data_IF_886926462807
#
_entry.id   IF_886926462807
#
_cell.length_a   1.000
_cell.length_b   1.000
_cell.length_c   1.000
_cell.angle_alpha   90.00
_cell.angle_beta   90.00
_cell.angle_gamma   90.00
#
_symmetry.space_group_name_H-M   'P 1'
#
loop_
_entity.id
_entity.type
_entity.pdbx_description
1 polymer ?
#
# COMPACT_ATOMS: atom_id res chain seq x y z
N UNK A 1 -45.07 38.43 -56.91
CA UNK A 1 -45.53 38.31 -55.62
C UNK A 1 -44.11 36.81 -55.36
N UNK A 2 -43.88 36.02 -56.18
CA UNK A 2 -42.70 35.01 -56.60
C UNK A 2 -41.28 35.50 -55.80
N UNK A 3 -40.94 36.58 -56.13
CA UNK A 3 -39.39 36.60 -55.70
C UNK A 3 -39.40 37.52 -54.35
N UNK A 4 -40.56 38.19 -53.41
CA UNK A 4 -40.45 37.85 -52.42
C UNK A 4 -40.53 37.00 -51.22
N UNK A 5 -41.18 35.53 -51.78
CA UNK A 5 -41.30 34.85 -50.70
C UNK A 5 -39.88 33.97 -50.16
N UNK A 6 -38.79 34.27 -52.01
CA UNK A 6 -37.89 33.55 -51.68
C UNK A 6 -36.66 34.54 -51.14
N UNK A 7 -37.09 35.41 -50.59
CA UNK A 7 -35.90 36.36 -49.98
C UNK A 7 -36.43 36.53 -48.50
N UNK A 8 -37.72 36.13 -48.61
CA UNK A 8 -38.14 35.84 -46.59
C UNK A 8 -37.88 34.80 -46.28
N UNK A 9 -37.84 33.46 -47.19
CA UNK A 9 -37.10 32.34 -46.82
C UNK A 9 -35.87 31.82 -46.59
N UNK A 10 -35.35 32.74 -47.46
CA UNK A 10 -33.64 32.84 -47.48
C UNK A 10 -33.07 33.74 -45.91
N UNK A 11 -34.03 35.01 -45.40
CA UNK A 11 -33.92 35.57 -44.15
C UNK A 11 -33.86 34.63 -43.38
N UNK A 12 -35.24 33.37 -43.10
CA UNK A 12 -35.37 32.67 -41.92
C UNK A 12 -34.24 31.48 -42.08
N UNK A 13 -34.36 31.01 -43.12
CA UNK A 13 -33.10 30.11 -43.21
C UNK A 13 -31.66 30.42 -42.33
N UNK A 14 -31.27 31.47 -42.66
CA UNK A 14 -30.20 32.54 -42.24
C UNK A 14 -30.27 32.36 -40.50
N UNK A 15 -31.18 33.41 -40.43
CA UNK A 15 -31.62 33.34 -38.85
C UNK A 15 -31.47 31.90 -38.06
N UNK A 16 -31.75 30.83 -38.43
CA UNK A 16 -32.30 29.62 -37.79
C UNK A 16 -30.94 29.13 -37.95
N UNK A 17 -29.94 29.05 -38.73
CA UNK A 17 -28.47 28.46 -38.74
C UNK A 17 -27.93 29.35 -38.27
N UNK A 18 -27.73 30.59 -37.84
CA UNK A 18 -26.64 31.21 -37.06
C UNK A 18 -27.90 30.88 -35.62
N UNK A 19 -28.87 31.11 -35.18
CA UNK A 19 -28.91 30.11 -33.71
C UNK A 19 -28.98 29.43 -33.68
N UNK A 20 -28.75 28.27 -34.59
CA UNK A 20 -28.36 26.96 -34.28
C UNK A 20 -26.34 27.31 -33.67
N UNK A 21 -26.05 27.67 -34.38
CA UNK A 21 -24.44 28.12 -34.57
C UNK A 21 -24.04 28.69 -33.15
N UNK A 22 -24.97 29.60 -33.06
CA UNK A 22 -24.70 30.38 -31.24
C UNK A 22 -24.93 29.06 -30.42
N UNK A 23 -26.52 28.31 -30.55
CA UNK A 23 -26.28 27.02 -29.63
C UNK A 23 -25.13 26.04 -29.54
N UNK A 24 -24.53 25.63 -30.49
CA UNK A 24 -23.34 24.88 -30.66
C UNK A 24 -22.31 25.44 -29.90
N UNK A 25 -21.80 26.96 -30.91
CA UNK A 25 -20.89 27.82 -29.82
C UNK A 25 -21.08 27.87 -28.12
N UNK A 26 -22.04 27.93 -27.67
CA UNK A 26 -23.09 28.05 -26.72
C UNK A 26 -22.24 26.86 -26.08
N UNK A 27 -22.80 25.74 -26.17
CA UNK A 27 -22.83 24.53 -25.58
C UNK A 27 -20.96 23.82 -25.56
N UNK A 28 -20.32 24.42 -26.59
CA UNK A 28 -18.62 24.36 -26.50
C UNK A 28 -18.11 24.94 -25.90
N UNK A 29 -18.06 26.53 -25.32
CA UNK A 29 -17.89 27.22 -24.79
C UNK A 29 -18.10 27.31 -23.23
N UNK A 30 -19.35 26.80 -22.87
CA UNK A 30 -20.02 26.19 -21.71
C UNK A 30 -19.85 25.01 -21.86
N UNK A 31 -18.68 24.55 -22.11
CA UNK A 31 -18.19 22.85 -21.81
C UNK A 31 -18.89 22.39 -20.90
N UNK A 32 -19.81 22.09 -20.14
CA UNK A 32 -20.02 20.78 -19.11
C UNK A 32 -19.00 20.68 -18.37
N UNK A 33 -18.33 21.61 -17.36
CA UNK A 33 -17.92 21.07 -16.39
C UNK A 33 -19.10 20.07 -15.57
N UNK A 34 -18.80 18.78 -16.05
CA UNK A 34 -18.84 17.39 -15.39
C UNK A 34 -18.25 17.74 -14.23
N UNK A 35 -19.57 17.95 -12.98
CA UNK A 35 -18.98 18.58 -11.59
C UNK A 35 -17.64 17.16 -11.42
N UNK A 36 -16.85 17.33 -11.21
CA UNK A 36 -15.69 17.15 -10.65
C UNK A 36 -16.31 15.93 -9.97
N UNK A 37 -16.30 14.66 -9.84
CA UNK A 37 -16.99 13.90 -9.64
C UNK A 37 -16.37 14.28 -7.72
N UNK A 38 -17.31 14.37 -7.02
CA UNK A 38 -16.96 15.21 -5.58
C UNK A 38 -16.13 14.03 -4.96
N UNK A 39 -14.61 14.27 -4.70
CA UNK A 39 -14.16 13.15 -4.04
C UNK A 39 -14.88 12.84 -2.49
N UNK A 40 -15.53 11.88 -3.26
CA UNK A 40 -16.34 11.10 -2.00
C UNK A 40 -15.23 10.88 -1.33
N UNK A 41 -15.13 10.93 0.00
CA UNK A 41 -13.82 10.55 0.48
C UNK A 41 -13.88 8.56 1.20
N UNK A 42 -13.10 8.54 -0.55
CA UNK A 42 -13.01 6.94 -0.78
C UNK A 42 -12.44 5.96 0.13
N UNK A 43 -12.31 6.54 1.24
CA UNK A 43 -11.66 5.84 3.04
C UNK A 43 -12.77 5.00 3.15
N UNK A 44 -13.97 4.69 2.14
CA UNK A 44 -14.89 3.56 2.76
C UNK A 44 -15.35 2.72 1.71
N UNK A 45 -14.60 2.40 1.09
CA UNK A 45 -14.64 1.16 -0.10
C UNK A 45 -13.67 -0.07 0.19
N UNK A 46 -13.45 -0.17 1.37
CA UNK A 46 -12.47 -1.66 1.46
C UNK A 46 -13.63 -2.82 1.86
N UNK A 47 -14.04 -3.44 0.51
CA UNK A 47 -14.88 -4.75 0.70
C UNK A 47 -13.67 -5.46 1.32
N UNK A 48 -13.82 -6.68 2.15
CA UNK A 48 -12.59 -7.27 2.49
C UNK A 48 -11.76 -7.14 3.54
N UNK A 49 -12.50 -5.94 4.97
CA UNK A 49 -11.83 -6.09 6.15
C UNK A 49 -10.52 -6.53 6.56
N UNK A 50 -11.46 -8.12 6.79
CA UNK A 50 -10.13 -9.27 6.71
C UNK A 50 -8.74 -9.17 5.73
N UNK A 51 -8.87 -9.03 4.51
CA UNK A 51 -8.20 -9.37 3.95
C UNK A 51 -7.01 -8.10 3.94
N UNK A 52 -7.61 -7.03 3.95
CA UNK A 52 -6.94 -5.67 4.41
C UNK A 52 -6.16 -5.75 5.47
N UNK A 53 -6.06 -6.31 6.62
CA UNK A 53 -5.78 -6.71 7.80
C UNK A 53 -4.61 -7.50 7.83
N UNK A 54 -4.92 -8.64 6.58
CA UNK A 54 -3.35 -9.40 6.30
C UNK A 54 -2.55 -8.23 6.14
N UNK A 55 -2.98 -7.85 5.39
CA UNK A 55 -2.19 -6.86 4.33
C UNK A 55 -1.44 -5.72 5.38
N UNK A 56 -2.10 -5.18 5.70
CA UNK A 56 -1.27 -3.95 6.97
C UNK A 56 -0.79 -4.74 7.79
N UNK A 57 -0.53 -6.48 8.23
CA UNK A 57 0.41 -6.47 8.90
C UNK A 57 1.53 -7.59 8.49
N UNK A 58 1.47 -7.23 6.85
CA UNK A 58 2.59 -8.15 6.19
C UNK A 58 3.36 -6.99 6.41
N UNK A 59 5.08 -7.51 6.14
CA UNK A 59 5.89 -6.97 6.17
C UNK A 59 6.94 -5.56 5.37
N UNK A 60 5.57 -5.44 4.49
CA UNK A 60 5.73 -3.63 4.01
C UNK A 60 4.04 -3.29 4.91
N UNK A 61 4.25 -2.21 5.81
CA UNK A 61 2.84 -1.61 5.98
C UNK A 61 2.41 -0.93 4.69
N UNK A 62 1.54 -1.94 4.18
CA UNK A 62 0.29 -0.63 3.32
C UNK A 62 0.72 0.94 4.23
N UNK A 63 1.10 2.10 3.57
CA UNK A 63 1.13 3.08 4.35
C UNK A 63 -0.88 3.75 4.15
N UNK A 64 -1.35 3.59 5.08
CA UNK A 64 -2.86 3.67 4.75
C UNK A 64 -3.34 5.46 4.13
N UNK A 65 -2.32 5.52 3.17
CA UNK A 65 -2.98 7.35 2.53
C UNK A 65 -2.63 6.97 1.19
N UNK A 66 -2.58 5.95 0.50
CA UNK A 66 -3.08 5.67 -0.48
C UNK A 66 -4.37 4.69 -1.06
N UNK A 67 -4.49 4.64 -2.02
CA UNK A 67 -5.62 3.90 -2.45
C UNK A 67 -5.48 2.47 -2.75
N UNK A 68 -5.87 1.42 -2.06
CA UNK A 68 -5.43 -0.37 -1.86
C UNK A 68 -6.68 -0.44 -2.70
N UNK A 69 -6.47 -1.31 -3.74
CA UNK A 69 -7.01 -2.43 -4.32
C UNK A 69 -6.99 -3.80 -3.75
N UNK A 70 -8.44 -4.88 -3.26
CA UNK A 70 -7.84 -6.06 -2.74
C UNK A 70 -8.51 -6.79 -4.40
N UNK A 71 -7.81 -7.95 -4.56
CA UNK A 71 -8.55 -9.08 -5.91
C UNK A 71 -8.51 -10.29 -4.75
N UNK A 72 -9.38 -11.03 -4.63
CA UNK A 72 -9.28 -12.74 -4.37
C UNK A 72 -9.62 -13.20 -5.97
N UNK A 73 -8.14 -13.94 -5.78
CA UNK A 73 -7.54 -14.91 -7.31
C UNK A 73 -8.43 -16.12 -7.03
N UNK A 74 -8.30 -16.71 -6.11
CA UNK A 74 -8.74 -18.16 -5.88
C UNK A 74 -8.70 -18.38 -4.24
N UNK A 75 -9.68 -18.87 -3.70
CA UNK A 75 -10.09 -20.11 -2.87
C UNK A 75 -9.82 -21.30 -2.69
N UNK A 76 -9.01 -22.10 -1.74
CA UNK A 76 -8.28 -23.53 -1.59
C UNK A 76 -9.98 -24.42 -0.93
N UNK A 77 -9.60 -25.84 -0.76
CA UNK A 77 -10.86 -26.64 -0.10
C UNK A 77 -10.68 -26.54 1.33
N UNK A 78 -9.70 -25.71 1.83
CA UNK A 78 -10.15 -25.20 3.39
C UNK A 78 -10.52 -24.08 4.00
N UNK A 79 -10.74 -22.99 2.44
CA UNK A 79 -11.04 -21.98 2.90
C UNK A 79 -10.08 -20.90 2.85
N UNK A 80 -8.46 -21.15 2.47
CA UNK A 80 -7.96 -19.98 2.27
C UNK A 80 -8.05 -19.14 1.18
N UNK A 81 -8.03 -18.21 1.07
CA UNK A 81 -8.33 -17.10 0.26
C UNK A 81 -6.63 -16.52 -0.26
N UNK A 82 -6.43 -17.14 -1.52
CA UNK A 82 -4.90 -16.37 -2.42
C UNK A 82 -5.43 -14.83 -2.81
N UNK A 83 -5.06 -13.77 -2.61
CA UNK A 83 -5.44 -12.35 -3.08
C UNK A 83 -4.49 -11.56 -3.56
N UNK A 84 -4.78 -10.88 -4.81
CA UNK A 84 -3.90 -9.56 -5.33
C UNK A 84 -3.89 -8.50 -4.15
N UNK A 85 -2.88 -7.83 -3.88
CA UNK A 85 -3.29 -6.30 -3.38
C UNK A 85 -2.17 -5.27 -4.64
N UNK A 86 -3.46 -4.60 -4.43
CA UNK A 86 -2.67 -3.02 -5.46
C UNK A 86 -2.73 -1.66 -5.05
N UNK A 87 -0.93 -1.28 -4.74
CA UNK A 87 -1.19 0.26 -3.51
C UNK A 87 -0.70 0.97 -5.29
N UNK A 88 -1.52 2.43 -5.00
CA UNK A 88 -1.18 3.49 -5.49
C UNK A 88 -0.68 4.06 -4.15
N UNK A 89 0.84 4.12 -3.77
CA UNK A 89 1.65 4.80 -2.92
C UNK A 89 2.31 6.15 -3.05
N UNK A 90 2.05 7.11 -2.40
CA UNK A 90 2.70 8.17 -2.63
C UNK A 90 4.31 8.05 -2.12
N UNK A 91 4.84 6.86 -1.14
CA UNK A 91 6.12 6.78 -1.14
C UNK A 91 7.09 6.52 -2.24
N UNK A 92 6.40 5.49 -2.96
CA UNK A 92 6.45 4.79 -4.28
C UNK A 92 6.72 5.94 -5.45
N UNK A 93 5.87 6.76 -5.96
CA UNK A 93 6.25 7.91 -6.53
C UNK A 93 7.31 9.19 -6.12
N UNK A 94 7.47 9.24 -5.03
CA UNK A 94 8.40 9.79 -4.11
C UNK A 94 9.86 8.93 -4.36
N UNK A 95 9.84 7.52 -5.14
CA UNK A 95 11.67 7.11 -5.47
C UNK A 95 11.77 7.05 -7.07
N UNK A 96 10.84 7.01 -7.81
CA UNK A 96 10.37 6.70 -8.89
C UNK A 96 10.14 7.55 -9.57
N UNK A 97 10.14 9.07 -9.43
CA UNK A 97 9.30 9.81 -9.99
C UNK A 97 8.25 10.28 -9.76
N UNK A 98 7.71 11.32 -10.31
CA UNK A 98 6.06 11.74 -10.05
C UNK A 98 5.48 11.91 -11.51
N UNK A 99 6.30 10.72 -12.20
CA UNK A 99 5.62 10.58 -13.40
C UNK A 99 5.73 8.71 -13.20
N UNK A 100 5.99 7.97 -12.36
CA UNK A 100 5.75 6.78 -11.65
C UNK A 100 4.58 6.84 -11.83
N UNK A 101 3.57 6.11 -12.72
CA UNK A 101 2.40 5.63 -13.09
C UNK A 101 2.02 4.14 -12.52
N UNK A 102 2.95 3.20 -12.17
CA UNK A 102 2.85 2.03 -11.82
C UNK A 102 2.59 1.77 -10.77
N UNK A 103 1.43 0.45 -10.59
CA UNK A 103 0.47 0.15 -9.35
C UNK A 103 1.31 -0.97 -8.39
N UNK A 104 2.14 -0.84 -7.28
CA UNK A 104 2.74 -1.81 -6.86
C UNK A 104 1.17 -3.01 -6.43
N UNK A 105 2.10 -4.07 -6.74
CA UNK A 105 1.35 -5.43 -6.70
C UNK A 105 1.90 -6.42 -6.12
N UNK A 106 1.30 -7.16 -5.25
CA UNK A 106 1.92 -8.32 -4.06
C UNK A 106 0.94 -8.92 -4.32
N UNK A 107 0.97 -10.01 -3.76
CA UNK A 107 0.17 -11.83 -3.57
C UNK A 107 0.20 -12.06 -2.01
N UNK A 108 -1.05 -12.08 -1.48
CA UNK A 108 -1.03 -12.49 0.32
C UNK A 108 -2.32 -13.69 -0.07
N UNK A 109 -1.72 -14.72 1.38
CA UNK A 109 -2.83 -15.67 2.19
C UNK A 109 -3.18 -15.18 2.97
N UNK A 110 -4.52 -15.16 2.89
CA UNK A 110 -5.47 -15.36 4.56
C UNK A 110 -5.54 -16.50 4.67
N UNK A 111 -5.32 -16.75 5.77
CA UNK A 111 -5.44 -18.72 6.29
C UNK A 111 -7.01 -18.86 6.74
N UNK A 112 -7.43 -17.57 7.24
CA UNK A 112 -8.98 -18.22 7.84
C UNK A 112 -9.22 -16.78 8.21
N UNK A 113 -10.67 -16.49 8.06
CA UNK A 113 -11.29 -15.18 8.62
C UNK A 113 -12.61 -15.64 9.59
N UNK A 114 -12.79 -15.76 11.05
CA UNK A 114 -13.94 -16.37 11.50
C UNK A 114 -14.05 -14.83 12.88
N UNK A 115 -15.64 -14.86 13.02
CA UNK A 115 -15.87 -13.81 14.13
C UNK A 115 -14.99 -13.17 14.37
N UNK A 116 -14.37 -12.31 13.42
CA UNK A 116 -13.86 -11.11 13.51
C UNK A 116 -12.32 -10.96 13.80
N UNK A 117 -11.81 -12.55 13.87
CA UNK A 117 -10.59 -12.55 13.85
C UNK A 117 -9.87 -12.98 12.14
N UNK A 118 -8.73 -12.48 12.22
CA UNK A 118 -7.83 -12.96 11.06
C UNK A 118 -6.98 -14.05 11.09
N UNK A 119 -6.94 -14.95 10.39
CA UNK A 119 -5.44 -15.64 10.85
C UNK A 119 -4.86 -15.88 9.54
N UNK A 120 -3.36 -15.79 9.47
CA UNK A 120 -1.95 -15.61 8.38
C UNK A 120 -0.76 -16.25 8.79
N UNK A 121 -0.09 -16.51 7.64
CA UNK A 121 0.95 -16.84 8.28
C UNK A 121 2.22 -15.60 7.66
N UNK A 122 2.77 -15.08 8.69
CA UNK A 122 3.86 -13.89 9.00
C UNK A 122 4.93 -14.36 8.03
N UNK A 123 5.34 -12.99 7.50
CA UNK A 123 6.85 -13.25 6.64
C UNK A 123 6.89 -13.68 5.52
N UNK A 124 5.77 -14.48 5.26
CA UNK A 124 5.53 -15.19 3.97
C UNK A 124 4.80 -14.59 2.25
N UNK A 125 4.65 -13.17 2.10
CA UNK A 125 4.39 -12.58 1.22
C UNK A 125 5.48 -12.15 0.50
N UNK A 126 5.14 -12.99 -0.82
CA UNK A 126 5.66 -12.50 -1.61
C UNK A 126 5.64 -10.62 -2.67
N UNK A 127 6.30 -9.74 -2.13
CA UNK A 127 6.72 -8.50 -2.67
C UNK A 127 7.04 -8.49 -4.52
N UNK A 128 5.94 -8.65 -5.47
CA UNK A 128 6.63 -8.90 -6.86
C UNK A 128 6.37 -7.34 -7.18
N UNK A 129 7.73 -6.54 -7.49
CA UNK A 129 7.97 -5.11 -8.07
C UNK A 129 7.77 -5.82 -9.68
N UNK A 130 7.03 -4.85 -10.07
CA UNK A 130 6.55 -5.15 -11.41
C UNK A 130 6.67 -3.41 -12.07
N UNK A 131 7.76 -2.98 -12.61
CA UNK A 131 7.60 -2.36 -13.91
C UNK A 131 7.90 -3.65 -14.92
N UNK A 132 7.25 -3.95 -15.81
CA UNK A 132 6.34 -5.12 -15.65
C UNK A 132 6.45 -6.52 -15.47
N UNK A 133 7.46 -6.86 -14.22
CA UNK A 133 7.57 -8.18 -14.17
C UNK A 133 6.23 -9.00 -13.23
N UNK A 134 5.93 -9.84 -14.90
CA UNK A 134 4.50 -10.39 -14.26
C UNK A 134 5.10 -11.75 -13.07
N UNK A 135 4.35 -11.54 -12.36
CA UNK A 135 4.03 -12.71 -11.43
C UNK A 135 4.30 -13.98 -11.72
N UNK A 136 4.83 -14.51 -11.78
CA UNK A 136 4.89 -15.75 -12.61
C UNK A 136 4.01 -16.92 -11.83
N UNK A 137 3.02 -17.88 -12.15
CA UNK A 137 2.52 -18.72 -11.93
C UNK A 137 3.65 -19.83 -11.04
N UNK A 138 4.59 -20.10 -11.02
CA UNK A 138 5.96 -20.79 -10.22
C UNK A 138 6.29 -19.65 -8.84
N UNK A 139 6.41 -18.55 -9.12
CA UNK A 139 6.27 -17.62 -7.42
C UNK A 139 4.91 -17.69 -6.68
N UNK A 140 3.49 -17.34 -7.49
CA UNK A 140 2.25 -18.10 -6.94
C UNK A 140 2.03 -19.44 -6.57
N UNK A 141 2.75 -20.63 -7.34
CA UNK A 141 2.66 -21.75 -6.31
C UNK A 141 3.67 -22.30 -5.72
N UNK A 142 4.82 -21.64 -5.14
CA UNK A 142 5.57 -21.27 -3.94
C UNK A 142 5.01 -20.82 -2.99
N UNK A 143 4.68 -19.03 -2.89
CA UNK A 143 3.79 -19.14 -2.23
C UNK A 143 2.32 -19.76 -1.31
N UNK A 144 1.92 -20.62 -2.51
CA UNK A 144 0.87 -21.51 -2.00
C UNK A 144 1.66 -22.66 -1.05
N UNK A 145 2.51 -23.21 -2.05
CA UNK A 145 3.19 -24.08 -1.02
C UNK A 145 3.30 -23.87 -0.01
N UNK A 146 4.39 -22.97 0.59
CA UNK A 146 4.84 -21.96 2.13
C UNK A 146 3.25 -22.09 2.85
N UNK A 147 2.07 -21.68 2.25
CA UNK A 147 0.99 -21.32 3.04
C UNK A 147 -0.09 -22.39 3.04
N UNK A 148 0.73 -24.22 2.80
CA UNK A 148 -0.04 -25.37 3.19
C UNK A 148 -1.47 -25.20 2.18
N UNK A 149 -1.13 -24.55 1.31
CA UNK A 149 -2.44 -24.46 0.19
C UNK A 149 -3.38 -26.00 -0.21
N UNK A 150 -4.20 -26.40 -0.09
CA UNK A 150 -5.33 -27.60 -0.01
C UNK A 150 -4.70 -28.64 0.74
N UNK A 151 -3.90 -28.07 2.11
CA UNK A 151 -3.83 -29.41 3.14
C UNK A 151 -4.10 -29.14 4.15
N UNK A 152 -4.09 -29.95 5.23
CA UNK A 152 -4.66 -29.50 7.02
C UNK A 152 -4.38 -27.97 6.98
N UNK A 153 -5.41 -26.90 7.52
CA UNK A 153 -5.32 -25.99 8.52
C UNK A 153 -3.91 -25.79 9.57
N UNK A 154 -2.95 -25.33 9.83
CA UNK A 154 -2.01 -25.31 11.11
C UNK A 154 -1.85 -23.88 11.78
N UNK A 155 -3.12 -23.70 12.57
CA UNK A 155 -3.49 -22.59 13.44
C UNK A 155 -2.45 -22.12 14.57
N UNK A 156 -1.19 -23.59 14.62
CA UNK A 156 -0.37 -23.49 15.77
C UNK A 156 1.13 -22.13 14.79
N UNK A 157 0.58 -22.51 13.72
CA UNK A 157 1.78 -21.14 12.45
C UNK A 157 1.09 -19.86 12.06
N UNK A 158 -0.11 -19.81 12.33
CA UNK A 158 -0.60 -18.56 12.67
C UNK A 158 -0.60 -17.73 13.15
N UNK A 159 -0.35 -16.24 13.12
CA UNK A 159 -0.50 -15.04 13.93
C UNK A 159 -2.19 -14.88 13.95
N UNK A 160 -2.59 -14.46 14.91
CA UNK A 160 -4.07 -13.99 15.08
C UNK A 160 -4.42 -12.58 15.55
N UNK A 161 -5.35 -11.77 14.48
CA UNK A 161 -5.33 -10.59 14.69
C UNK A 161 -6.89 -10.23 14.89
N UNK A 162 -7.05 -9.37 15.37
CA UNK A 162 -8.66 -8.35 15.21
C UNK A 162 -8.37 -8.05 13.72
N UNK A 163 -9.76 -8.37 13.17
CA UNK A 163 -9.84 -7.77 12.40
C UNK A 163 -9.83 -5.97 12.19
N UNK A 164 -9.70 -5.39 11.34
CA UNK A 164 -9.46 -3.84 11.20
C UNK A 164 -9.82 -3.19 10.33
N UNK A 165 -11.33 -1.94 11.01
CA UNK A 165 -11.45 -1.45 9.98
C UNK A 165 -10.84 0.26 9.68
N UNK A 166 -9.22 0.26 10.56
CA UNK A 166 -8.83 1.64 10.15
C UNK A 166 -7.66 1.20 9.66
N UNK A 167 -7.40 1.85 8.58
CA UNK A 167 -5.98 2.23 8.05
C UNK A 167 -4.71 2.86 8.76
N UNK A 168 -4.79 3.10 10.02
CA UNK A 168 -3.68 3.61 10.59
C UNK A 168 -3.37 2.84 12.21
N UNK A 169 -3.59 1.58 12.16
CA UNK A 169 -2.67 0.66 13.00
C UNK A 169 -1.45 1.05 13.42
N UNK A 170 -0.22 1.71 12.85
CA UNK A 170 0.88 2.18 13.27
C UNK A 170 0.71 3.79 13.65
N UNK A 171 -0.26 4.34 14.03
CA UNK A 171 -0.47 5.47 14.15
C UNK A 171 -1.07 5.74 15.71
N UNK A 172 -2.08 4.75 15.75
CA UNK A 172 -2.59 4.53 17.42
C UNK A 172 -1.42 5.31 18.55
N UNK A 173 -1.79 5.62 19.87
CA UNK A 173 -0.98 6.01 20.76
C UNK A 173 -0.61 4.92 21.82
N UNK A 174 -1.37 3.67 21.68
CA UNK A 174 -1.24 2.43 22.29
C UNK A 174 0.03 1.67 21.64
N UNK A 175 0.61 1.57 20.57
CA UNK A 175 1.86 1.53 20.04
C UNK A 175 2.58 2.16 20.10
N UNK A 176 2.46 3.64 20.19
CA UNK A 176 3.79 4.49 20.36
C UNK A 176 4.10 4.52 22.32
N UNK A 177 4.23 3.34 22.67
CA UNK A 177 5.06 3.96 24.48
C UNK A 177 5.48 4.22 24.77
N UNK A 178 6.54 5.07 23.95
CA UNK A 178 7.69 6.09 23.88
C UNK A 178 8.30 6.98 22.56
N UNK A 179 7.58 8.19 23.00
CA UNK A 179 8.04 9.24 21.76
C UNK A 179 9.09 9.08 21.66
N UNK A 180 10.12 9.06 21.93
CA UNK A 180 11.96 9.01 22.15
C UNK A 180 12.84 7.93 21.34
N UNK A 181 11.81 6.21 21.04
CA UNK A 181 12.29 5.27 20.51
C UNK A 181 12.55 6.08 19.07
N UNK A 182 11.64 6.09 18.46
CA UNK A 182 12.44 6.55 16.79
C UNK A 182 13.19 7.76 17.15
N UNK A 183 13.65 8.57 17.83
CA UNK A 183 14.64 9.79 17.38
C UNK A 183 16.05 8.72 18.18
N UNK A 184 16.17 7.84 19.17
CA UNK A 184 16.94 7.31 19.31
C UNK A 184 17.61 5.85 18.69
N UNK A 185 16.39 5.43 17.64
CA UNK A 185 17.08 4.63 15.99
C UNK A 185 17.65 5.28 15.39
N UNK A 186 16.93 6.90 15.23
CA UNK A 186 17.64 7.39 13.98
C UNK A 186 18.76 8.67 14.64
N UNK A 187 19.52 8.12 16.06
CA UNK A 187 20.18 8.74 16.69
C UNK A 187 21.43 7.94 16.39
N UNK A 188 20.86 6.49 16.44
CA UNK A 188 21.83 5.03 16.76
C UNK A 188 22.42 4.91 15.21
N UNK A 189 21.33 5.48 13.82
CA UNK A 189 21.72 4.84 12.53
C UNK A 189 22.46 6.05 12.65
N UNK A 190 22.96 7.06 12.74
CA UNK A 190 22.92 8.58 12.71
C UNK A 190 22.75 9.20 11.64
N UNK A 191 21.70 9.16 11.64
CA UNK A 191 20.57 9.64 11.04
C UNK A 191 19.93 11.10 11.10
N UNK A 192 19.21 11.93 10.48
CA UNK A 192 18.77 12.94 10.75
C UNK A 192 17.31 12.97 11.16
N UNK A 193 16.54 13.77 11.95
CA UNK A 193 15.09 13.69 12.16
C UNK A 193 14.68 14.80 11.18
N UNK A 194 14.79 14.78 10.25
CA UNK A 194 14.17 15.28 8.98
C UNK A 194 13.40 14.43 7.59
N UNK A 195 13.06 15.61 6.72
CA UNK A 195 12.48 14.55 5.49
C UNK A 195 13.58 13.60 4.99
N UNK A 196 14.47 13.44 5.31
CA UNK A 196 15.74 12.40 4.81
C UNK A 196 15.80 10.92 5.62
N UNK A 197 14.71 11.04 6.45
CA UNK A 197 14.44 9.15 7.40
C UNK A 197 12.89 9.53 7.58
N UNK A 198 12.58 8.27 7.31
CA UNK A 198 11.35 7.65 7.94
C UNK A 198 11.71 6.77 8.72
N UNK A 199 10.98 6.81 10.10
CA UNK A 199 10.87 5.67 10.21
C UNK A 199 9.33 5.52 11.25
N UNK A 200 9.24 4.02 11.16
CA UNK A 200 7.96 3.48 11.62
C UNK A 200 7.78 2.17 12.53
N UNK A 201 7.20 1.60 13.16
CA UNK A 201 6.71 1.06 13.69
C UNK A 201 6.10 -0.25 12.51
N UNK A 202 6.12 -1.59 12.65
CA UNK A 202 5.63 -2.23 11.41
C UNK A 202 5.73 -3.49 11.96
N UNK A 203 5.47 -3.97 13.21
CA UNK A 203 5.09 -5.18 13.74
C UNK A 203 5.06 -5.53 14.97
N UNK A 204 4.81 -6.08 15.93
CA UNK A 204 4.58 -6.35 17.56
C UNK A 204 4.79 -8.13 17.65
N UNK A 205 5.31 -8.42 18.39
CA UNK A 205 5.19 -9.83 19.19
C UNK A 205 4.31 -10.08 20.09
N UNK A 206 4.31 -11.11 20.26
CA UNK A 206 2.93 -11.47 21.69
C UNK A 206 3.95 -11.05 22.80
N UNK A 207 5.02 -11.03 23.26
CA UNK A 207 5.94 -10.31 24.33
C UNK A 207 6.00 -8.42 24.11
N UNK A 208 5.26 -8.17 22.92
CA UNK A 208 5.17 -6.52 23.01
C UNK A 208 6.52 -5.97 22.91
N UNK A 209 7.03 -7.05 22.12
CA UNK A 209 8.57 -6.36 21.39
C UNK A 209 8.13 -5.58 20.40
N UNK A 210 8.69 -4.53 19.71
CA UNK A 210 8.53 -3.98 18.42
C UNK A 210 9.54 -3.65 17.64
N UNK A 211 9.02 -4.26 15.96
CA UNK A 211 9.99 -3.82 15.16
C UNK A 211 9.81 -2.73 14.42
N UNK A 212 10.40 -1.99 14.20
CA UNK A 212 10.50 -0.69 13.49
C UNK A 212 11.02 -1.23 12.21
N UNK A 213 10.97 -0.20 10.97
CA UNK A 213 11.15 0.13 9.63
C UNK A 213 11.77 1.05 9.85
N UNK A 214 12.70 1.55 9.36
CA UNK A 214 13.45 2.65 8.86
C UNK A 214 13.70 2.60 7.48
N UNK A 215 13.50 4.13 6.71
CA UNK A 215 13.82 3.95 5.00
C UNK A 215 14.49 5.30 5.74
N UNK A 216 15.98 5.23 4.60
CA UNK A 216 16.59 6.40 4.70
C UNK A 216 16.16 6.80 2.97
N UNK A 217 16.51 8.07 2.46
CA UNK A 217 16.22 8.80 1.39
C UNK A 217 17.73 9.42 1.37
N UNK A 218 18.09 9.46 -0.44
CA UNK A 218 19.43 10.65 -0.31
C UNK A 218 19.01 11.97 -0.45
N UNK A 219 20.08 12.60 -0.18
CA UNK A 219 20.40 13.75 0.13
C UNK A 219 19.73 14.78 -0.76
N UNK A 220 20.54 13.95 -2.06
CA UNK A 220 19.41 14.83 -3.54
C UNK A 220 18.48 14.28 -4.07
N UNK A 221 17.79 15.16 -4.47
CA UNK A 221 16.41 14.97 -5.36
C UNK A 221 16.86 14.48 -6.66
N UNK A 222 16.16 13.54 -7.21
CA UNK A 222 16.43 13.53 -8.84
C UNK A 222 15.64 14.49 -9.47
N UNK A 223 15.67 14.13 -10.51
CA UNK A 223 15.22 15.00 -11.92
C UNK A 223 13.91 15.49 -11.95
N UNK A 224 13.45 14.99 -10.94
CA UNK A 224 11.73 15.45 -10.61
C UNK A 224 11.72 15.82 -9.23
N UNK A 225 12.26 16.33 -8.59
CA UNK A 225 12.59 16.79 -7.12
C UNK A 225 12.75 15.85 -6.00
N UNK A 226 12.43 14.43 -6.14
CA UNK A 226 12.33 13.47 -5.65
C UNK A 226 13.57 13.03 -4.69
N UNK A 227 13.63 12.28 -3.38
CA UNK A 227 14.59 11.76 -2.75
C UNK A 227 14.54 10.08 -2.96
N UNK A 228 15.23 9.41 -3.60
CA UNK A 228 14.96 7.91 -3.95
C UNK A 228 15.32 7.46 -2.62
N UNK A 229 15.18 6.38 -2.23
CA UNK A 229 15.35 5.78 -1.07
C UNK A 229 16.45 5.05 -1.37
N UNK A 230 17.57 4.82 0.24
CA UNK A 230 19.16 4.62 -0.10
C UNK A 230 18.79 3.29 0.71
N UNK A 231 18.71 3.15 1.53
CA UNK A 231 18.07 1.97 2.48
C UNK A 231 17.02 1.83 3.00
N UNK A 232 16.85 0.34 3.83
CA UNK A 232 15.75 -0.22 4.71
C UNK A 232 16.57 -0.71 5.92
N UNK A 233 16.52 -0.21 6.86
CA UNK A 233 16.98 -0.45 8.33
C UNK A 233 16.00 -1.21 9.04
N UNK A 234 16.02 -2.79 9.35
CA UNK A 234 15.06 -3.05 10.61
C UNK A 234 15.55 -3.24 11.89
N UNK A 235 14.49 -2.69 12.86
CA UNK A 235 15.13 -2.60 14.36
C UNK A 235 14.15 -2.88 15.29
N UNK A 236 14.51 -3.95 16.22
CA UNK A 236 13.75 -4.66 17.13
C UNK A 236 13.86 -4.27 18.32
N UNK A 237 12.52 -3.62 19.07
CA UNK A 237 12.89 -3.32 19.99
C UNK A 237 12.22 -3.91 21.21
N UNK A 238 12.65 -4.05 22.59
CA UNK A 238 11.59 -4.41 23.95
C UNK A 238 10.51 -3.41 24.13
N UNK A 239 9.58 -4.07 24.85
CA UNK A 239 8.66 -2.99 25.23
C UNK A 239 8.92 -1.59 25.72
N UNK A 240 9.91 -1.72 26.84
CA UNK A 240 10.81 -0.02 27.02
C UNK A 240 11.29 0.60 25.68
N UNK A 241 11.15 0.22 24.58
CA UNK A 241 12.41 0.79 23.56
C UNK A 241 13.71 0.76 23.37
N UNK A 242 14.10 -0.46 24.08
CA UNK A 242 15.76 -0.45 24.63
C UNK A 242 15.94 -1.48 23.33
N UNK A 243 17.22 -1.49 22.80
CA UNK A 243 17.35 -2.00 21.54
C UNK A 243 19.19 -2.25 21.88
N UNK A 244 19.97 -3.13 21.28
CA UNK A 244 21.41 -3.16 21.21
C UNK A 244 21.86 -3.52 19.65
N UNK A 245 22.73 -1.97 19.43
CA UNK A 245 22.91 -2.11 18.18
C UNK A 245 23.62 -3.19 17.27
N UNK A 246 24.70 -3.95 17.97
CA UNK A 246 25.09 -5.09 17.39
C UNK A 246 24.38 -6.31 16.68
N UNK A 247 23.03 -6.54 18.04
CA UNK A 247 22.04 -7.50 17.69
C UNK A 247 20.80 -7.11 16.75
N UNK A 248 20.45 -6.18 17.44
CA UNK A 248 19.02 -5.73 17.49
C UNK A 248 18.90 -5.04 15.97
N UNK A 249 19.79 -4.50 15.08
CA UNK A 249 20.26 -3.52 13.96
C UNK A 249 19.90 -4.60 12.71
N UNK A 250 18.85 -4.98 11.70
CA UNK A 250 19.63 -5.47 10.50
C UNK A 250 18.76 -4.30 9.37
N UNK A 251 20.33 -4.16 9.11
CA UNK A 251 20.60 -3.91 7.30
C UNK A 251 20.23 -4.80 6.25
N UNK A 252 18.76 -4.02 5.40
CA UNK A 252 18.39 -5.03 4.61
C UNK A 252 19.76 -4.99 3.32
N UNK A 253 20.28 -6.36 2.99
CA UNK A 253 20.63 -5.95 1.51
C UNK A 253 20.46 -5.47 -0.02
N UNK A 254 18.99 -5.93 0.19
CA UNK A 254 18.10 -5.18 -0.94
C UNK A 254 16.66 -4.90 -0.11
N UNK A 255 16.60 -3.47 -0.69
CA UNK A 255 15.63 -2.56 0.13
C UNK A 255 14.05 -3.61 -0.33
N UNK A 256 13.98 -4.01 -1.44
CA UNK A 256 12.98 -4.58 -2.03
C UNK A 256 12.69 -6.23 -1.87
N UNK A 257 13.68 -6.79 -1.38
CA UNK A 257 13.92 -8.28 -1.44
C UNK A 257 14.68 -8.51 -0.07
N UNK A 258 14.00 -8.42 1.09
CA UNK A 258 14.28 -8.43 2.45
C UNK A 258 13.89 -9.44 3.05
N UNK A 259 12.94 -10.38 2.98
CA UNK A 259 11.75 -11.11 3.40
C UNK A 259 12.14 -12.24 4.02
N UNK A 260 13.24 -12.64 3.30
CA UNK A 260 13.72 -14.36 4.28
C UNK A 260 15.20 -13.09 5.12
N UNK A 261 15.82 -12.28 5.12
CA UNK A 261 16.65 -11.78 5.83
C UNK A 261 15.82 -11.44 7.47
N UNK A 262 14.74 -10.69 6.74
CA UNK A 262 14.27 -10.03 8.14
C UNK A 262 13.20 -11.39 8.70
N UNK A 263 12.92 -12.10 8.36
CA UNK A 263 12.42 -13.49 8.72
C UNK A 263 13.69 -14.29 9.52
N UNK A 264 14.78 -14.38 9.21
CA UNK A 264 15.91 -14.82 10.03
C UNK A 264 16.18 -14.11 11.01
N UNK A 265 15.78 -13.11 11.20
CA UNK A 265 15.89 -11.63 12.22
C UNK A 265 15.42 -11.95 13.15
N UNK A 266 14.07 -12.21 12.62
CA UNK A 266 12.99 -12.20 13.89
C UNK A 266 13.08 -13.84 14.70
N UNK A 267 13.91 -14.69 13.85
CA UNK A 267 14.03 -15.97 14.52
C UNK A 267 15.02 -15.69 15.73
N UNK A 268 16.14 -15.24 15.48
CA UNK A 268 17.34 -14.83 16.20
C UNK A 268 16.60 -13.97 17.59
N UNK A 269 15.84 -13.69 17.11
CA UNK A 269 15.53 -12.74 18.78
C UNK A 269 14.14 -13.43 18.98
N UNK A 270 13.93 -14.74 19.26
CA UNK A 270 12.55 -15.17 19.52
C UNK A 270 11.58 -14.57 19.22
N UNK A 271 11.25 -13.87 18.19
CA UNK A 271 10.07 -13.61 17.53
C UNK A 271 9.18 -14.20 18.31
N UNK A 272 7.73 -14.05 18.60
CA UNK A 272 6.67 -14.83 19.18
C UNK A 272 5.47 -14.06 18.41
N UNK A 273 5.17 -15.10 17.39
CA UNK A 273 4.09 -14.85 16.20
C UNK A 273 2.62 -14.68 17.35
#
# INVERSE_FOLDING_TARGET
>A
MKKQLSKVFLIILFAVCTAVLLLCCGILLFGMELPEPEEKDQSKQVENWDLYTVSLYDVCPVVGKGKVLLHIVEEDDYGRVLFKVTEDSALYRSYYGKNFKEQITYYVVCQKSEKGLVYFYEDMSYRLFSSPGVVTEEAINTLKAQNDWNEAFAEEKCVVVEQREDANLFSSPDYYEAPNVKKKILQELDLAEDETAACQAVAFDQNKKTLFMVVNYTDHADENGNHPMESVVFVITDRKGNFDAEKDILFAHAIWDYAEELHAFKQTHDWKR
#
